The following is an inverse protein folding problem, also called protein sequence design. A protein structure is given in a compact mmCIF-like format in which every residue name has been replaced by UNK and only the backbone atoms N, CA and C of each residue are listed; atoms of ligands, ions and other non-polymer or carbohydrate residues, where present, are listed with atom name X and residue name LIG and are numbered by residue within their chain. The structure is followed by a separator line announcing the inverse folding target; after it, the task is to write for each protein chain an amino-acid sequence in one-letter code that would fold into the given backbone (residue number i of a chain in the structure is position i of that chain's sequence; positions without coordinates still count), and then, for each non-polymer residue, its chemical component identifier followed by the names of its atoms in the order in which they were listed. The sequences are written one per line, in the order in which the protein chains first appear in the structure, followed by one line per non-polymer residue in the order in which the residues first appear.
data_IF_538279073831
#
_entry.id   IF_538279073831
#
_cell.length_a   1.000
_cell.length_b   1.000
_cell.length_c   1.000
_cell.angle_alpha   90.00
_cell.angle_beta   90.00
_cell.angle_gamma   90.00
#
_symmetry.space_group_name_H-M   'P 1'
#
loop_
_entity.id
_entity.type
_entity.pdbx_description
1 polymer ?
#
# COMPACT_ATOMS: atom_id res chain seq x y z
N UNK A 1 -18.84 1.19 17.62
CA UNK A 1 -17.53 1.53 17.59
C UNK A 1 -16.49 0.68 16.19
N UNK A 2 -15.52 1.15 16.15
CA UNK A 2 -14.89 0.41 15.31
C UNK A 2 -13.63 0.09 15.99
N UNK A 3 -13.22 -0.80 15.50
CA UNK A 3 -11.77 -1.53 16.47
C UNK A 3 -10.98 -2.40 15.19
N UNK A 4 -9.66 -1.61 15.70
CA UNK A 4 -8.78 -2.59 15.31
C UNK A 4 -7.82 -3.79 16.36
N UNK A 5 -8.13 -4.89 16.21
CA UNK A 5 -8.03 -5.79 16.83
C UNK A 5 -6.01 -6.82 17.13
N UNK A 6 -5.63 -5.40 16.46
CA UNK A 6 -4.25 -5.87 16.19
C UNK A 6 -4.01 -7.10 15.91
N UNK A 7 -2.91 -7.84 15.61
CA UNK A 7 -2.40 -9.16 14.82
C UNK A 7 -3.21 -10.24 15.19
N UNK A 8 -3.99 -10.34 15.85
CA UNK A 8 -4.99 -11.40 16.25
C UNK A 8 -4.60 -12.53 17.49
N UNK A 9 -3.69 -12.16 17.99
CA UNK A 9 -2.98 -12.66 19.82
C UNK A 9 -3.85 -11.65 20.25
N UNK A 10 -4.33 -12.12 21.45
CA UNK A 10 -5.09 -11.24 22.10
C UNK A 10 -3.91 -10.55 23.39
N UNK A 11 -2.71 -10.77 23.36
CA UNK A 11 -1.60 -10.23 24.10
C UNK A 11 -1.52 -9.09 23.51
N UNK A 12 -1.52 -9.05 22.02
CA UNK A 12 -1.12 -7.91 21.64
C UNK A 12 -2.73 -6.97 21.03
N UNK A 13 -3.59 -7.27 21.74
CA UNK A 13 -4.96 -6.41 21.81
C UNK A 13 -4.58 -5.29 22.60
N UNK A 14 -5.48 -4.15 22.68
CA UNK A 14 -5.50 -2.90 23.89
C UNK A 14 -6.43 -3.05 24.51
N UNK A 15 -5.90 -2.46 25.90
CA UNK A 15 -6.94 -2.64 26.95
C UNK A 15 -8.32 -2.20 26.49
N UNK A 16 -8.46 -0.85 25.87
CA UNK A 16 -9.76 -0.40 25.04
C UNK A 16 -10.30 -1.25 24.62
N UNK A 17 -10.38 -2.30 23.60
CA UNK A 17 -10.47 -2.72 22.22
C UNK A 17 -11.28 -4.36 23.26
N UNK A 18 -10.09 -4.85 23.82
CA UNK A 18 -10.38 -5.46 25.39
C UNK A 18 -12.05 -5.58 25.79
N UNK A 19 -12.27 -4.57 26.63
CA UNK A 19 -13.18 -3.53 27.39
C UNK A 19 -14.26 -3.77 26.06
N UNK A 20 -13.99 -3.04 25.22
CA UNK A 20 -15.04 -2.74 23.47
C UNK A 20 -15.73 -4.14 23.63
N UNK A 21 -15.02 -5.72 23.82
CA UNK A 21 -15.45 -6.60 22.94
C UNK A 21 -16.37 -7.41 24.31
N UNK A 22 -15.90 -7.08 25.61
CA UNK A 22 -16.45 -7.82 26.71
C UNK A 22 -17.68 -7.10 27.08
N UNK A 23 -17.97 -5.48 26.76
CA UNK A 23 -19.25 -4.62 26.72
C UNK A 23 -20.08 -4.59 25.07
N UNK A 24 -19.90 -5.64 24.06
CA UNK A 24 -20.19 -5.32 22.84
C UNK A 24 -21.77 -6.59 23.33
N UNK A 25 -22.98 -5.50 22.75
CA UNK A 25 -23.75 -6.40 22.62
C UNK A 25 -23.74 -7.41 21.17
N UNK A 26 -23.49 -6.92 20.50
CA UNK A 26 -22.90 -7.71 19.10
C UNK A 26 -21.55 -7.39 17.94
N UNK A 27 -20.89 -8.11 18.20
CA UNK A 27 -19.79 -7.70 17.31
C UNK A 27 -19.84 -8.43 15.64
N UNK A 28 -19.53 -7.05 14.64
CA UNK A 28 -19.59 -7.81 13.33
C UNK A 28 -17.51 -7.32 12.80
N UNK A 29 -17.90 -8.00 11.29
CA UNK A 29 -16.13 -8.46 11.43
C UNK A 29 -16.24 -9.77 10.46
N UNK A 30 -15.24 -9.84 9.44
CA UNK A 30 -14.64 -11.47 8.92
C UNK A 30 -14.98 -12.40 9.98
N UNK A 31 -15.48 -13.70 9.09
CA UNK A 31 -15.96 -14.59 9.95
C UNK A 31 -14.16 -15.21 10.93
N UNK A 32 -13.33 -14.91 10.41
CA UNK A 32 -12.27 -15.29 11.25
C UNK A 32 -11.72 -14.65 12.18
N UNK A 33 -12.15 -13.86 12.22
CA UNK A 33 -11.77 -12.48 13.42
C UNK A 33 -12.42 -13.24 14.57
N UNK A 34 -14.48 -12.73 14.27
CA UNK A 34 -15.18 -12.74 15.32
C UNK A 34 -15.60 -14.52 15.43
N UNK A 35 -15.16 -15.21 15.31
CA UNK A 35 -15.15 -16.81 15.52
C UNK A 35 -15.22 -17.37 16.85
N UNK A 36 -13.36 -16.80 17.19
CA UNK A 36 -12.61 -17.11 18.55
C UNK A 36 -13.40 -16.62 19.77
N UNK A 37 -14.59 -15.58 19.46
CA UNK A 37 -15.54 -14.74 20.96
C UNK A 37 -16.65 -15.51 21.47
N UNK A 38 -16.90 -15.25 22.42
CA UNK A 38 -17.83 -15.91 23.33
C UNK A 38 -19.10 -16.40 22.70
N UNK A 39 -20.13 -17.18 22.49
CA UNK A 39 -21.17 -17.73 21.82
C UNK A 39 -22.38 -16.89 22.48
N UNK A 40 -21.98 -16.08 23.62
CA UNK A 40 -23.05 -15.02 24.29
C UNK A 40 -23.01 -14.01 23.69
N UNK A 41 -22.53 -13.52 22.65
CA UNK A 41 -22.06 -12.36 22.26
C UNK A 41 -22.95 -12.53 20.70
N UNK A 42 -23.97 -11.89 19.93
CA UNK A 42 -24.33 -12.30 18.91
C UNK A 42 -23.27 -11.56 17.69
N UNK A 43 -22.76 -12.46 16.62
CA UNK A 43 -21.92 -12.28 15.51
C UNK A 43 -22.76 -12.45 14.26
N UNK A 44 -22.20 -11.27 13.48
CA UNK A 44 -22.27 -11.10 11.96
C UNK A 44 -21.45 -11.41 11.30
N UNK A 45 -21.21 -11.74 10.32
CA UNK A 45 -19.88 -11.78 9.45
C UNK A 45 -19.98 -11.06 8.45
N UNK A 46 -20.28 -9.57 9.06
CA UNK A 46 -20.34 -8.45 8.04
C UNK A 46 -19.32 -7.34 8.14
N UNK A 47 -18.46 -7.24 7.11
CA UNK A 47 -17.33 -6.67 6.94
C UNK A 47 -17.25 -5.66 5.81
N UNK A 48 -18.23 -5.54 4.83
CA UNK A 48 -18.33 -4.33 3.90
C UNK A 48 -19.62 -3.35 4.22
N UNK A 49 -19.80 -2.04 3.93
CA UNK A 49 -20.38 -0.90 4.14
C UNK A 49 -21.70 -1.44 3.77
N UNK A 50 -21.81 -1.82 2.59
CA UNK A 50 -23.12 -2.42 1.74
C UNK A 50 -23.65 -3.53 2.79
N UNK A 51 -22.94 -4.34 3.21
CA UNK A 51 -23.76 -5.39 4.49
C UNK A 51 -24.16 -4.46 6.08
N UNK A 52 -22.66 -4.00 6.32
CA UNK A 52 -23.25 -3.18 7.57
C UNK A 52 -24.30 -1.97 7.68
N UNK A 53 -23.88 -0.96 7.04
CA UNK A 53 -25.11 0.23 6.98
C UNK A 53 -26.57 -0.61 7.20
N UNK A 54 -26.74 -1.43 6.27
CA UNK A 54 -28.61 -1.51 6.22
C UNK A 54 -28.69 -2.32 7.13
N UNK A 55 -27.75 -3.30 7.82
CA UNK A 55 -27.97 -3.75 9.53
C UNK A 55 -27.83 -3.02 10.40
N UNK A 56 -27.12 -1.70 10.13
CA UNK A 56 -27.65 -0.61 11.62
C UNK A 56 -28.73 0.00 11.89
N UNK A 57 -29.03 0.18 10.51
CA UNK A 57 -30.63 0.90 10.04
C UNK A 57 -31.75 -0.28 11.04
N UNK A 58 -31.28 -1.67 10.81
CA UNK A 58 -32.12 -2.29 10.80
C UNK A 58 -32.39 -2.70 12.33
N UNK A 59 -31.03 -2.37 13.17
CA UNK A 59 -30.86 -2.46 14.98
C UNK A 59 -31.12 -0.91 15.27
N UNK A 60 -31.37 -0.21 15.03
CA UNK A 60 -31.38 1.36 15.29
C UNK A 60 -32.86 1.69 15.08
N UNK A 61 -33.49 0.72 14.21
CA UNK A 61 -35.39 0.85 14.39
C UNK A 61 -35.85 0.04 15.16
N UNK A 62 -35.11 -1.12 16.01
CA UNK A 62 -35.71 -1.52 16.92
C UNK A 62 -34.94 -1.44 18.38
N UNK A 63 -35.55 -0.49 18.89
CA UNK A 63 -35.03 0.23 19.99
C UNK A 63 -34.65 -0.06 21.57
N UNK A 64 -34.67 -1.60 21.46
CA UNK A 64 -35.12 -2.19 22.75
C UNK A 64 -34.44 -3.47 23.00
N UNK A 65 -33.15 -3.38 22.50
CA UNK A 65 -31.96 -4.60 23.04
C UNK A 65 -30.60 -4.26 22.48
N UNK A 66 -30.14 -3.53 21.52
CA UNK A 66 -28.93 -3.41 21.16
C UNK A 66 -28.31 -1.75 21.54
N UNK A 67 -27.70 -1.56 22.18
CA UNK A 67 -26.59 -0.43 22.63
C UNK A 67 -25.48 -0.67 22.19
N UNK A 68 -24.62 -1.31 21.75
CA UNK A 68 -23.27 -1.51 21.56
C UNK A 68 -23.13 -2.10 20.27
N UNK A 69 -22.68 -1.72 19.44
CA UNK A 69 -22.31 -2.50 18.26
C UNK A 69 -20.66 -2.33 18.25
N UNK A 70 -20.02 -3.67 17.98
CA UNK A 70 -18.94 -3.16 17.72
C UNK A 70 -18.04 -4.02 15.97
N UNK A 71 -17.17 -3.21 15.21
CA UNK A 71 -17.24 -3.74 13.84
C UNK A 71 -15.95 -3.58 14.25
N UNK A 72 -15.02 -4.58 14.23
CA UNK A 72 -13.61 -5.51 14.08
C UNK A 72 -13.04 -5.64 13.26
N UNK A 73 -11.70 -5.19 13.24
CA UNK A 73 -11.00 -4.71 11.91
C UNK A 73 -9.37 -5.45 12.41
N UNK A 74 -8.71 -6.20 11.10
CA UNK A 74 -7.02 -6.51 11.48
C UNK A 74 -6.40 -5.41 11.54
N UNK A 75 -5.12 -5.84 12.22
CA UNK A 75 -4.30 -4.74 12.59
C UNK A 75 -4.56 -3.56 13.46
N UNK A 76 -4.19 -2.13 13.22
CA UNK A 76 -4.52 -0.85 12.97
C UNK A 76 -5.82 -0.67 11.95
N UNK A 77 -6.65 0.13 13.17
CA UNK A 77 -8.03 1.06 12.76
C UNK A 77 -7.27 2.38 11.33
N UNK A 78 -6.24 2.93 11.81
CA UNK A 78 -5.84 3.87 11.06
C UNK A 78 -4.77 3.46 9.54
N UNK A 79 -4.09 2.28 10.01
CA UNK A 79 -3.16 1.85 9.23
C UNK A 79 -3.90 0.88 7.93
N UNK A 80 -3.63 1.04 6.48
CA UNK A 80 -4.38 0.68 5.49
C UNK A 80 -5.23 0.03 5.81
N UNK A 81 -6.45 0.61 6.49
CA UNK A 81 -7.80 -0.50 6.64
C UNK A 81 -9.02 0.41 6.15
N UNK A 82 -9.83 -0.43 5.97
CA UNK A 82 -10.83 -0.32 5.58
C UNK A 82 -11.74 0.74 6.29
N UNK A 83 -11.40 0.91 7.72
CA UNK A 83 -12.50 1.27 9.07
C UNK A 83 -12.57 2.52 8.43
N UNK A 84 -11.49 3.95 7.84
CA UNK A 84 -11.79 5.14 7.64
C UNK A 84 -13.03 5.38 6.33
N UNK A 85 -13.82 4.38 5.43
CA UNK A 85 -14.09 4.69 4.65
C UNK A 85 -15.50 4.33 5.55
N UNK A 86 -15.61 3.07 6.17
CA UNK A 86 -17.21 2.70 6.97
C UNK A 86 -16.85 4.15 7.94
N UNK A 87 -16.25 4.29 8.31
CA UNK A 87 -16.80 5.34 9.86
C UNK A 87 -17.08 6.83 9.25
N UNK A 88 -16.16 7.32 7.95
CA UNK A 88 -16.98 8.41 7.01
C UNK A 88 -18.38 7.82 6.64
N UNK A 89 -18.72 6.90 5.73
CA UNK A 89 -20.35 6.38 5.67
C UNK A 89 -20.91 6.69 6.67
N UNK A 90 -20.97 5.89 7.72
CA UNK A 90 -21.66 6.13 8.88
C UNK A 90 -21.76 7.30 9.63
N UNK A 91 -21.15 8.31 9.51
CA UNK A 91 -21.02 9.63 10.14
C UNK A 91 -21.69 10.22 8.71
N UNK A 92 -21.70 10.24 7.74
CA UNK A 92 -22.67 10.82 6.96
C UNK A 92 -23.83 10.14 7.59
N UNK A 93 -24.47 9.23 7.24
CA UNK A 93 -25.57 8.60 7.87
C UNK A 93 -26.13 8.88 9.19
N UNK A 94 -25.34 9.17 10.12
CA UNK A 94 -25.56 10.18 11.23
C UNK A 94 -25.84 11.38 11.09
N UNK A 95 -25.29 12.48 10.07
CA UNK A 95 -25.80 13.70 9.67
C UNK A 95 -26.35 14.16 9.26
N UNK A 96 -27.02 12.73 8.31
CA UNK A 96 -28.54 13.17 7.68
C UNK A 96 -29.53 13.08 8.02
N UNK A 97 -29.40 12.72 9.39
CA UNK A 97 -30.73 12.28 10.27
C UNK A 97 -31.08 10.16 10.35
N UNK A 98 -30.20 9.83 9.23
CA UNK A 98 -30.75 8.54 8.99
C UNK A 98 -30.51 7.76 10.02
N UNK A 99 -29.64 7.66 10.81
CA UNK A 99 -29.26 6.82 12.03
C UNK A 99 -28.69 7.34 13.08
N UNK A 100 -29.27 6.88 14.24
CA UNK A 100 -29.83 7.85 15.54
C UNK A 100 -28.39 6.80 16.61
N UNK A 101 -27.24 7.18 16.20
CA UNK A 101 -26.01 6.68 17.31
C UNK A 101 -24.88 7.30 17.30
N UNK A 102 -23.91 7.15 17.84
CA UNK A 102 -22.39 7.68 18.29
C UNK A 102 -21.34 6.72 17.31
N UNK A 103 -20.62 7.30 16.92
CA UNK A 103 -19.47 6.44 16.00
C UNK A 103 -17.69 7.13 16.75
N UNK A 104 -17.46 5.31 17.26
CA UNK A 104 -16.02 5.86 17.41
C UNK A 104 -14.88 5.09 17.16
N UNK A 105 -13.76 5.61 17.09
CA UNK A 105 -12.83 4.28 16.65
C UNK A 105 -11.81 3.93 17.71
N UNK A 106 -11.47 2.64 18.15
CA UNK A 106 -10.21 2.23 18.68
C UNK A 106 -9.08 1.73 17.97
N UNK A 107 -7.98 1.98 18.67
CA UNK A 107 -7.05 1.60 17.94
C UNK A 107 -5.82 0.34 17.87
N UNK A 108 -5.68 -0.17 16.75
CA UNK A 108 -4.91 -1.42 17.05
C UNK A 108 -3.31 -1.13 17.09
N UNK A 109 -2.65 -2.90 17.16
CA UNK A 109 -1.24 -2.67 16.74
C UNK A 109 -0.90 -2.97 15.04
N UNK A 110 -0.32 -2.16 14.46
CA UNK A 110 -0.41 -2.84 13.23
C UNK A 110 0.72 -3.78 12.91
N UNK A 111 0.92 -4.55 11.97
CA UNK A 111 1.91 -5.31 11.29
C UNK A 111 2.87 -4.53 11.31
N UNK A 112 3.51 -3.48 11.07
CA UNK A 112 4.67 -2.38 10.88
C UNK A 112 5.31 -2.81 12.18
N UNK A 113 4.63 -1.90 13.32
CA UNK A 113 4.50 -1.76 14.69
C UNK A 113 5.20 -2.96 15.23
N UNK A 114 4.25 -3.95 14.76
CA UNK A 114 4.55 -5.48 15.65
C UNK A 114 6.25 -5.87 14.77
N UNK A 115 6.27 -5.60 13.82
CA UNK A 115 7.16 -6.21 12.67
C UNK A 115 8.72 -5.34 13.19
N UNK A 116 8.73 -4.09 13.32
CA UNK A 116 9.38 -3.09 13.87
C UNK A 116 10.26 -3.52 15.30
N UNK A 117 9.32 -3.78 16.40
CA UNK A 117 9.80 -4.15 17.61
C UNK A 117 10.10 -5.54 17.36
N UNK A 118 9.73 -6.42 16.93
CA UNK A 118 10.00 -8.18 17.19
C UNK A 118 12.08 -7.78 16.37
N UNK A 119 11.84 -7.41 15.87
CA UNK A 119 13.52 -7.64 14.91
C UNK A 119 14.30 -5.90 15.42
N UNK A 120 13.74 -5.11 16.40
CA UNK A 120 14.61 -3.78 17.30
C UNK A 120 15.03 -3.19 16.39
N UNK A 121 14.00 -2.60 15.42
CA UNK A 121 13.70 -1.08 13.90
C UNK A 121 13.02 -0.49 14.52
N UNK A 122 13.25 0.71 13.85
CA UNK A 122 12.18 1.80 13.99
C UNK A 122 11.41 2.17 12.28
N UNK A 123 10.35 2.65 12.32
CA UNK A 123 9.59 2.64 11.35
C UNK A 123 9.47 4.35 10.80
N UNK A 124 9.76 4.95 12.06
CA UNK A 124 9.33 6.25 11.71
C UNK A 124 10.46 7.24 10.41
N UNK A 125 11.64 6.58 10.50
CA UNK A 125 12.63 7.27 9.30
C UNK A 125 12.01 6.09 8.13
N UNK A 126 11.43 5.20 8.22
CA UNK A 126 11.07 3.94 6.58
C UNK A 126 9.92 4.95 5.83
N UNK A 127 10.06 4.41 4.24
CA UNK A 127 9.24 4.45 3.39
C UNK A 127 8.28 3.36 4.00
N UNK A 128 6.84 3.36 4.10
CA UNK A 128 5.88 2.78 4.07
C UNK A 128 4.95 2.25 3.29
N UNK A 129 4.54 1.66 2.28
CA UNK A 129 3.67 0.86 1.54
C UNK A 129 2.95 -0.40 1.16
N UNK A 130 2.06 -0.65 0.75
CA UNK A 130 1.07 -1.47 0.43
C UNK A 130 1.10 -2.61 -1.06
N UNK A 131 0.94 -3.64 -1.24
CA UNK A 131 0.58 -4.01 -2.40
C UNK A 131 -0.53 -5.05 -2.10
N UNK A 132 -1.34 -4.85 -0.77
CA UNK A 132 -2.42 -6.11 -0.57
C UNK A 132 -3.37 -5.24 -1.27
N UNK A 133 -4.39 -5.92 -2.21
CA UNK A 133 -5.12 -5.28 -2.62
C UNK A 133 -5.29 -4.12 -3.95
N UNK A 134 -3.75 -3.47 -3.62
CA UNK A 134 -3.25 -2.34 -4.29
C UNK A 134 -2.30 -2.57 -5.38
N UNK A 135 -2.60 -2.26 -6.72
CA UNK A 135 -1.30 -2.08 -7.54
C UNK A 135 -0.49 -1.16 -7.36
N UNK A 136 0.72 -1.10 -7.10
CA UNK A 136 1.75 0.07 -7.06
C UNK A 136 2.58 -0.41 -7.95
N UNK A 137 2.73 0.46 -8.75
CA UNK A 137 4.28 0.79 -9.95
C UNK A 137 5.50 1.45 -9.46
N UNK A 138 6.36 1.49 -9.73
CA UNK A 138 7.78 1.52 -9.48
C UNK A 138 8.20 1.01 -8.61
N UNK A 139 7.82 -0.22 -8.05
CA UNK A 139 8.52 -0.84 -6.53
C UNK A 139 9.79 -0.26 -6.19
N UNK A 140 10.66 -0.98 -7.43
CA UNK A 140 12.19 -0.89 -7.40
C UNK A 140 12.42 0.38 -7.14
N UNK A 141 11.88 1.35 -7.90
CA UNK A 141 12.26 3.21 -8.02
C UNK A 141 11.86 3.06 -6.47
N UNK A 142 10.76 3.03 -5.77
CA UNK A 142 10.59 3.74 -4.65
C UNK A 142 11.41 2.53 -3.55
N UNK A 143 12.19 1.66 -3.72
CA UNK A 143 13.14 0.95 -2.28
C UNK A 143 14.28 1.91 -2.63
N UNK A 144 14.35 1.94 -4.05
CA UNK A 144 15.87 2.31 -4.14
C UNK A 144 15.97 3.54 -3.47
N UNK A 145 15.22 4.52 -3.41
CA UNK A 145 15.29 5.89 -3.04
C UNK A 145 15.63 5.74 -1.02
N UNK A 146 15.07 4.73 -0.61
CA UNK A 146 14.86 4.80 0.57
C UNK A 146 15.94 3.44 1.42
N UNK A 147 16.57 3.54 2.26
CA UNK A 147 17.57 2.81 3.32
C UNK A 147 16.60 1.88 3.86
N UNK A 148 15.23 1.69 4.13
CA UNK A 148 14.37 1.14 4.87
C UNK A 148 12.69 1.09 4.34
N UNK A 149 12.37 0.32 3.66
CA UNK A 149 10.81 -0.06 3.03
C UNK A 149 10.08 -0.98 4.15
N UNK A 150 9.18 -0.81 4.60
CA UNK A 150 8.24 -1.62 5.39
C UNK A 150 6.59 -2.12 4.35
N UNK A 151 6.64 -3.46 3.60
CA UNK A 151 5.79 -4.02 2.57
C UNK A 151 5.11 -4.47 2.95
N UNK A 152 3.60 -4.09 3.15
CA UNK A 152 2.64 -4.97 3.58
C UNK A 152 1.87 -6.06 1.54
N UNK A 153 2.30 -7.29 2.17
CA UNK A 153 2.04 -8.49 1.39
C UNK A 153 0.60 -8.95 1.30
N UNK A 154 -0.10 -9.61 0.07
CA UNK A 154 -1.13 -9.88 -0.05
C UNK A 154 -1.07 -11.39 0.53
N UNK A 155 0.14 -12.35 -0.10
CA UNK A 155 0.38 -13.40 0.35
C UNK A 155 2.04 -13.57 -0.24
N UNK A 156 2.37 -15.19 -0.10
CA UNK A 156 3.38 -15.72 -0.66
C UNK A 156 4.11 -15.02 -2.25
N UNK A 157 3.20 -14.76 -3.06
CA UNK A 157 3.17 -14.57 -4.32
C UNK A 157 3.60 -12.90 -4.83
N UNK A 158 3.68 -12.42 -3.46
CA UNK A 158 4.12 -11.00 -3.60
C UNK A 158 4.98 -11.06 -2.79
N UNK A 159 5.52 -11.70 -2.17
CA UNK A 159 6.69 -11.88 -1.45
C UNK A 159 8.02 -12.83 -2.50
N UNK A 160 7.66 -13.93 -3.35
CA UNK A 160 8.09 -13.95 -4.65
C UNK A 160 8.68 -12.95 -5.85
N UNK A 161 7.46 -12.67 -6.26
CA UNK A 161 7.88 -11.46 -7.20
C UNK A 161 8.18 -10.37 -6.45
N UNK A 162 8.35 -9.76 -5.57
CA UNK A 162 8.90 -8.50 -4.58
C UNK A 162 10.58 -8.75 -4.86
N UNK A 163 11.08 -10.48 -4.39
CA UNK A 163 12.46 -11.08 -4.57
C UNK A 163 12.93 -11.53 -6.35
N UNK A 164 11.84 -11.35 -7.15
CA UNK A 164 12.08 -11.44 -8.81
C UNK A 164 12.67 -10.25 -8.66
N UNK A 165 11.75 -9.25 -8.46
CA UNK A 165 12.14 -7.40 -8.80
C UNK A 165 13.46 -6.77 -8.31
N UNK A 166 13.54 -7.52 -7.02
CA UNK A 166 14.98 -7.18 -6.33
C UNK A 166 16.05 -7.58 -6.87
N UNK A 167 16.17 -9.49 -7.04
CA UNK A 167 17.21 -10.30 -7.85
C UNK A 167 17.51 -9.66 -9.15
N UNK A 168 16.64 -9.34 -9.91
CA UNK A 168 17.00 -8.85 -11.47
C UNK A 168 17.28 -7.13 -11.15
N UNK A 169 17.00 -6.71 -10.61
CA UNK A 169 17.54 -4.56 -10.75
C UNK A 169 18.97 -4.78 -10.63
N UNK A 170 19.44 -4.73 -12.26
CA UNK A 170 20.76 -3.92 -12.44
C UNK A 170 20.98 -2.42 -12.03
N UNK A 171 19.96 -1.46 -12.44
CA UNK A 171 19.76 -0.72 -12.11
C UNK A 171 20.13 0.48 -10.58
N UNK A 172 19.56 -0.37 -9.78
CA UNK A 172 19.87 0.14 -8.36
C UNK A 172 20.62 -0.82 -7.66
N UNK A 173 20.53 -1.83 -7.99
CA UNK A 173 21.68 -2.79 -7.15
C UNK A 173 20.85 -3.20 -6.10
N UNK A 174 20.10 -3.21 -6.30
CA UNK A 174 18.60 -4.02 -5.22
C UNK A 174 19.03 -5.15 -5.06
N UNK A 175 19.54 -6.37 -5.70
CA UNK A 175 19.82 -7.44 -5.74
C UNK A 175 21.00 -7.24 -4.17
N UNK A 176 21.76 -6.60 -4.07
CA UNK A 176 22.34 -6.71 -2.25
C UNK A 176 21.15 -6.50 -1.21
N UNK A 177 20.11 -5.68 -1.26
CA UNK A 177 19.42 -5.66 -0.23
C UNK A 177 18.90 -7.07 0.62
N UNK A 178 19.10 -6.56 2.15
CA UNK A 178 18.11 -7.80 2.40
C UNK A 178 16.71 -7.48 3.26
N UNK A 179 16.22 -8.63 3.36
CA UNK A 179 14.49 -8.63 2.59
C UNK A 179 14.25 -9.29 4.45
N UNK A 180 14.03 -8.87 5.21
CA UNK A 180 13.37 -9.53 6.47
C UNK A 180 12.32 -9.60 6.57
N UNK A 181 11.26 -11.30 6.53
CA UNK A 181 9.96 -11.55 5.98
C UNK A 181 9.87 -11.87 7.48
N UNK A 182 8.52 -11.02 7.86
CA UNK A 182 7.63 -11.59 8.89
C UNK A 182 6.45 -12.57 8.46
N UNK A 183 5.90 -13.61 8.31
CA UNK A 183 5.07 -14.47 8.30
C UNK A 183 4.20 -14.83 9.57
N UNK A 184 3.04 -14.58 9.40
CA UNK A 184 1.49 -15.10 10.45
C UNK A 184 2.50 -14.83 12.11
N UNK A 185 2.76 -12.92 11.83
CA UNK A 185 2.91 -12.37 12.73
C UNK A 185 2.12 -12.40 14.00
N UNK A 186 2.40 -12.64 15.59
CA UNK A 186 1.65 -12.87 16.56
C UNK A 186 0.90 -14.49 16.46
N UNK A 187 0.52 -15.08 15.02
CA UNK A 187 0.10 -16.41 15.36
C UNK A 187 1.36 -17.71 15.62
N UNK A 188 0.27 -18.52 16.16
CA UNK A 188 1.58 -19.76 17.11
C UNK A 188 2.48 -20.14 15.94
N UNK A 189 1.90 -20.22 14.75
CA UNK A 189 3.22 -20.36 13.50
C UNK A 189 4.22 -19.29 12.97
N UNK A 190 3.93 -18.13 13.87
CA UNK A 190 4.70 -16.84 13.51
C UNK A 190 6.38 -17.37 12.94
N UNK A 191 6.69 -16.83 12.09
CA UNK A 191 8.30 -16.81 11.91
C UNK A 191 8.79 -15.62 11.18
N UNK A 192 9.79 -15.28 11.48
CA UNK A 192 10.50 -13.87 10.95
C UNK A 192 11.85 -14.11 10.66
N UNK A 193 12.31 -14.26 9.26
CA UNK A 193 13.59 -14.61 9.04
C UNK A 193 14.36 -13.45 7.60
N UNK A 194 15.46 -13.78 8.33
CA UNK A 194 16.27 -12.05 6.93
C UNK A 194 16.95 -13.48 5.80
N UNK A 195 16.46 -13.03 5.30
CA UNK A 195 16.38 -13.41 3.59
C UNK A 195 17.50 -12.83 2.76
N UNK A 196 18.15 -13.31 1.73
CA UNK A 196 18.43 -12.37 0.51
C UNK A 196 16.78 -12.50 -0.48
N UNK A 197 16.93 -11.57 -1.54
CA UNK A 197 15.97 -11.03 -2.65
C UNK A 197 16.14 -12.54 -3.46
N UNK A 198 16.89 -13.22 -3.96
CA UNK A 198 16.53 -14.20 -4.45
C UNK A 198 16.31 -15.37 -3.54
N UNK A 199 15.98 -15.54 -2.20
CA UNK A 199 15.65 -17.06 -1.05
C UNK A 199 13.94 -16.56 -1.57
N UNK A 200 14.21 -14.70 -1.20
CA UNK A 200 12.43 -14.59 -1.62
C UNK A 200 11.86 -15.19 -2.74
N UNK A 201 12.35 -15.39 -3.80
CA UNK A 201 11.87 -16.27 -4.50
C UNK A 201 11.48 -17.26 -4.94
N UNK A 202 11.50 -18.49 -3.95
CA UNK A 202 11.32 -19.76 -3.56
C UNK A 202 10.70 -20.07 -2.13
N UNK A 203 10.03 -19.09 -1.29
CA UNK A 203 9.17 -18.45 -0.36
C UNK A 203 7.37 -19.69 -1.00
N UNK A 204 7.21 -20.65 0.20
CA UNK A 204 6.24 -21.53 -0.12
C UNK A 204 5.35 -21.10 1.63
N UNK A 205 4.07 -21.25 1.37
CA UNK A 205 2.99 -21.55 2.02
C UNK A 205 1.75 -20.09 2.17
N UNK A 206 0.75 -20.74 2.53
CA UNK A 206 -0.57 -19.86 2.23
C UNK A 206 -0.25 -18.81 3.57
N UNK A 207 -0.74 -17.74 3.64
CA UNK A 207 -0.42 -16.97 4.89
C UNK A 207 -0.67 -14.96 4.94
N UNK A 208 -0.50 -15.28 5.96
CA UNK A 208 -0.27 -13.20 5.94
C UNK A 208 1.32 -12.81 6.30
N UNK A 209 1.84 -12.15 5.34
CA UNK A 209 3.00 -11.61 4.86
C UNK A 209 3.34 -10.31 5.12
N UNK A 210 4.67 -9.86 5.73
CA UNK A 210 4.49 -8.01 5.87
C UNK A 210 6.41 -8.78 5.77
N UNK A 211 6.79 -7.55 3.92
CA UNK A 211 8.80 -8.03 4.50
C UNK A 211 8.74 -6.16 5.12
N UNK A 212 10.59 -6.26 5.56
CA UNK A 212 11.31 -5.29 5.79
C UNK A 212 12.46 -5.23 4.64
N UNK A 213 12.57 -4.21 4.32
CA UNK A 213 13.68 -4.25 3.34
C UNK A 213 14.52 -3.67 3.63
N UNK A 214 15.96 -3.19 3.82
CA UNK A 214 17.28 -2.72 3.86
C UNK A 214 17.81 -2.64 2.60
N UNK A 215 18.07 -1.10 2.14
CA UNK A 215 18.70 -1.07 1.02
C UNK A 215 20.48 0.17 1.50
N UNK A 216 20.99 -0.75 1.80
CA UNK A 216 22.19 -0.14 2.01
C UNK A 216 23.01 0.71 1.63
N UNK A 217 22.68 1.19 -0.29
CA UNK A 217 22.96 2.33 -1.14
C UNK A 217 21.91 3.42 -1.54
N UNK A 218 21.28 3.63 -0.23
CA UNK A 218 19.58 4.33 -1.37
C UNK A 218 20.79 5.56 -2.30
N UNK A 219 19.50 5.86 -3.49
CA UNK A 219 19.65 6.31 -4.42
C UNK A 219 19.15 7.95 -3.53
N UNK A 220 19.71 8.83 -4.35
CA UNK A 220 18.65 10.72 -4.16
C UNK A 220 17.80 10.34 -4.62
N UNK A 221 16.52 10.64 -4.65
CA UNK A 221 15.65 11.20 -5.87
C UNK A 221 16.06 12.14 -6.64
N UNK A 222 16.01 12.63 -8.19
CA UNK A 222 16.03 13.67 -8.44
C UNK A 222 14.68 14.64 -8.73
N UNK A 223 14.94 15.74 -8.24
CA UNK A 223 13.74 16.57 -8.03
C UNK A 223 13.30 17.64 -9.46
N UNK A 224 14.56 17.81 -9.87
CA UNK A 224 14.70 18.32 -11.05
C UNK A 224 14.98 17.72 -12.35
N UNK A 225 14.56 18.12 -13.57
CA UNK A 225 15.29 17.33 -15.11
C UNK A 225 16.42 17.42 -15.30
N UNK A 226 16.52 16.18 -15.35
CA UNK A 226 18.30 16.27 -15.64
C UNK A 226 18.87 15.23 -16.74
N UNK A 227 18.14 15.08 -17.68
CA UNK A 227 18.34 13.35 -18.33
C UNK A 227 18.76 14.72 -20.26
N UNK A 228 20.14 13.86 -19.78
CA UNK A 228 20.83 14.38 -21.02
C UNK A 228 20.02 13.99 -22.39
N UNK A 229 19.98 14.77 -23.85
CA UNK A 229 20.18 13.55 -24.93
C UNK A 229 20.33 12.35 -25.06
N UNK A 230 21.59 11.66 -24.84
CA UNK A 230 22.27 10.78 -25.08
C UNK A 230 21.51 9.18 -23.98
N UNK A 231 20.88 10.32 -22.92
CA UNK A 231 19.99 9.02 -22.35
C UNK A 231 18.88 8.56 -22.95
N UNK A 232 18.23 8.90 -24.08
CA UNK A 232 17.84 8.58 -24.92
C UNK A 232 18.09 7.69 -26.33
N UNK A 233 17.25 6.76 -26.74
CA UNK A 233 16.63 6.16 -27.98
C UNK A 233 15.92 7.01 -28.82
N UNK A 234 16.43 7.38 -29.65
CA UNK A 234 15.56 8.11 -30.93
C UNK A 234 15.50 8.06 -32.25
N UNK A 235 16.59 7.02 -32.63
CA UNK A 235 16.85 6.28 -33.69
C UNK A 235 16.93 7.94 -34.93
N UNK A 236 16.10 8.12 -35.61
CA UNK A 236 15.36 8.81 -36.75
C UNK A 236 14.09 9.85 -36.60
N UNK A 237 13.74 9.27 -34.92
CA UNK A 237 12.58 10.02 -34.63
C UNK A 237 13.00 11.59 -34.20
N UNK A 238 12.04 12.31 -34.66
CA UNK A 238 12.55 14.11 -34.17
C UNK A 238 12.51 13.79 -32.38
N UNK A 239 13.42 14.70 -31.54
CA UNK A 239 13.17 14.51 -30.18
C UNK A 239 13.56 15.55 -29.66
N UNK A 240 12.93 16.44 -28.53
CA UNK A 240 12.88 17.85 -28.00
C UNK A 240 14.16 17.81 -27.39
N UNK A 241 15.08 18.77 -27.90
CA UNK A 241 16.45 19.13 -27.16
C UNK A 241 16.69 18.92 -25.43
N UNK A 242 17.34 18.42 -25.31
CA UNK A 242 17.22 18.51 -23.45
C UNK A 242 17.32 20.06 -22.68
N UNK A 243 17.73 21.23 -22.89
CA UNK A 243 17.44 22.35 -22.16
C UNK A 243 15.68 22.64 -22.96
N UNK A 244 15.30 22.72 -24.22
CA UNK A 244 13.83 22.43 -24.56
C UNK A 244 12.86 22.02 -23.51
N UNK A 245 13.41 20.82 -23.38
CA UNK A 245 12.81 19.85 -22.71
C UNK A 245 12.55 20.24 -21.09
N UNK A 246 13.83 20.31 -20.57
CA UNK A 246 13.99 20.71 -19.16
C UNK A 246 12.96 22.01 -19.15
N UNK A 247 13.15 22.98 -19.68
CA UNK A 247 12.38 24.53 -19.47
C UNK A 247 10.93 24.25 -19.97
N UNK A 248 10.39 23.11 -20.93
CA UNK A 248 9.00 22.59 -20.95
C UNK A 248 8.30 22.09 -19.48
N UNK A 249 8.92 21.16 -19.38
CA UNK A 249 8.79 20.22 -17.79
C UNK A 249 8.58 21.27 -16.78
N UNK A 250 9.68 22.24 -16.78
CA UNK A 250 9.31 23.24 -15.52
C UNK A 250 8.52 24.52 -15.33
N UNK A 251 7.81 24.52 -16.92
CA UNK A 251 6.98 25.63 -17.23
C UNK A 251 5.32 24.75 -17.06
N UNK A 252 5.57 23.42 -16.48
CA UNK A 252 4.48 22.43 -16.31
C UNK A 252 3.93 22.44 -15.02
N UNK A 253 4.82 23.09 -13.89
CA UNK A 253 4.58 22.96 -12.32
C UNK A 253 4.09 22.39 -11.90
N UNK A 254 4.42 20.89 -12.81
CA UNK A 254 3.95 19.22 -11.93
C UNK A 254 4.18 19.38 -10.45
N UNK A 255 3.20 18.40 -9.90
CA UNK A 255 3.12 17.97 -8.79
C UNK A 255 4.09 16.64 -8.59
N UNK A 256 3.65 15.91 -7.65
CA UNK A 256 4.13 14.55 -7.38
C UNK A 256 2.87 13.00 -7.63
N UNK A 257 2.02 14.13 -7.56
CA UNK A 257 0.80 13.46 -8.31
C UNK A 257 0.22 13.78 -9.26
N UNK A 258 0.88 14.58 -9.76
CA UNK A 258 0.12 14.86 -11.17
C UNK A 258 -0.19 13.79 -12.32
N UNK A 259 -1.40 14.46 -13.25
CA UNK A 259 -0.92 13.18 -14.28
C UNK A 259 -1.01 14.46 -15.59
N UNK A 260 -0.12 14.02 -16.71
CA UNK A 260 0.41 14.57 -17.55
C UNK A 260 -0.03 13.49 -18.82
N UNK A 261 -0.23 14.39 -20.02
CA UNK A 261 -0.83 13.98 -21.09
C UNK A 261 -0.11 14.40 -22.16
N UNK A 262 1.47 13.85 -22.69
CA UNK A 262 1.98 14.51 -23.77
C UNK A 262 1.33 13.81 -24.94
N UNK A 263 0.70 14.61 -25.91
CA UNK A 263 0.26 14.54 -27.08
C UNK A 263 1.41 14.99 -28.33
N UNK A 264 1.41 13.95 -28.73
CA UNK A 264 2.77 14.02 -30.08
C UNK A 264 4.03 13.61 -29.52
N UNK A 265 4.10 12.76 -28.84
CA UNK A 265 5.56 12.49 -27.76
C UNK A 265 6.40 11.49 -28.42
N UNK A 266 6.48 11.57 -29.54
CA UNK A 266 7.15 11.01 -30.60
C UNK A 266 8.46 10.11 -29.54
N UNK A 267 9.90 10.55 -29.35
CA UNK A 267 10.53 9.28 -28.51
C UNK A 267 9.95 9.23 -26.84
N UNK A 268 9.13 9.87 -27.04
CA UNK A 268 8.80 9.77 -25.69
C UNK A 268 9.08 10.98 -24.32
N UNK A 269 10.74 11.78 -25.16
CA UNK A 269 11.43 12.26 -24.32
C UNK A 269 10.58 12.68 -22.98
N UNK A 270 9.93 13.93 -23.17
CA UNK A 270 9.36 14.86 -22.53
C UNK A 270 8.74 13.66 -20.96
N UNK A 271 7.62 12.74 -21.61
CA UNK A 271 7.22 11.85 -20.59
C UNK A 271 8.03 11.32 -19.83
N UNK A 272 9.04 10.38 -20.51
CA UNK A 272 10.05 9.54 -19.97
C UNK A 272 10.42 10.37 -18.70
N UNK A 273 11.39 11.77 -18.83
CA UNK A 273 12.05 12.34 -17.73
C UNK A 273 11.05 13.23 -17.14
N UNK A 274 9.33 13.37 -17.49
CA UNK A 274 8.62 13.77 -16.43
C UNK A 274 7.87 12.88 -15.34
N UNK A 275 8.10 11.57 -15.94
CA UNK A 275 7.78 10.15 -15.32
C UNK A 275 8.95 10.32 -14.22
N UNK A 276 9.82 10.18 -14.68
CA UNK A 276 11.38 9.96 -13.58
C UNK A 276 11.25 10.94 -12.46
N UNK A 277 10.65 12.40 -12.38
CA UNK A 277 10.78 13.22 -11.13
C UNK A 277 9.60 12.29 -10.03
N UNK A 278 8.76 11.61 -10.24
CA UNK A 278 7.73 10.85 -9.23
C UNK A 278 7.72 9.60 -9.56
N UNK A 279 7.10 8.74 -8.62
CA UNK A 279 6.90 7.40 -8.60
C UNK A 279 5.26 7.30 -8.92
N UNK A 280 4.49 8.79 -8.12
CA UNK A 280 3.37 8.84 -8.06
C UNK A 280 2.52 9.61 -9.00
N UNK A 281 3.44 10.10 -10.14
CA UNK A 281 2.60 10.79 -11.31
C UNK A 281 1.91 9.92 -12.17
N UNK A 282 1.38 10.06 -12.74
CA UNK A 282 0.70 8.94 -14.33
C UNK A 282 1.07 10.15 -15.55
N UNK A 283 1.82 9.52 -16.12
CA UNK A 283 1.77 9.93 -17.89
C UNK A 283 1.15 8.86 -18.63
N UNK A 284 0.56 10.07 -19.81
CA UNK A 284 -0.06 9.34 -20.65
C UNK A 284 0.53 9.58 -22.04
N UNK A 285 1.47 8.95 -22.19
CA UNK A 285 2.13 9.49 -23.81
C UNK A 285 1.53 8.60 -24.91
N UNK A 286 1.00 9.90 -25.86
CA UNK A 286 0.41 9.71 -26.92
C UNK A 286 0.54 9.99 -28.50
N UNK A 287 1.13 8.92 -29.06
CA UNK A 287 1.63 8.85 -30.49
C UNK A 287 0.86 7.72 -31.20
N UNK A 288 1.07 8.58 -32.89
CA UNK A 288 0.30 8.03 -33.97
C UNK A 288 1.07 6.95 -34.75
N UNK A 289 2.32 7.54 -34.72
CA UNK A 289 3.67 6.67 -35.52
C UNK A 289 3.85 5.30 -34.89
N UNK A 290 3.84 4.47 -35.07
CA UNK A 290 4.42 2.86 -34.66
C UNK A 290 5.28 2.64 -34.29
N UNK A 291 6.32 3.01 -34.95
CA UNK A 291 8.07 3.07 -34.79
C UNK A 291 8.85 4.46 -33.53
N UNK A 292 7.40 5.30 -33.50
CA UNK A 292 7.62 6.38 -32.94
C UNK A 292 7.37 5.62 -30.66
N UNK A 293 5.94 5.34 -31.10
CA UNK A 293 5.02 4.12 -30.12
C UNK A 293 6.21 3.29 -29.21
N UNK A 294 6.96 2.40 -30.55
CA UNK A 294 7.85 1.44 -30.05
C UNK A 294 9.43 1.93 -29.42
N UNK A 295 10.03 3.52 -29.65
CA UNK A 295 10.50 4.01 -28.91
C UNK A 295 10.27 4.48 -27.79
N UNK A 296 8.69 5.18 -27.64
CA UNK A 296 8.46 5.45 -25.85
C UNK A 296 8.80 3.81 -25.33
N UNK A 297 8.19 2.91 -25.47
CA UNK A 297 8.47 1.85 -25.38
C UNK A 297 9.61 1.45 -24.52
N UNK A 298 10.95 1.35 -25.64
CA UNK A 298 12.35 1.08 -25.54
C UNK A 298 12.85 2.38 -24.35
N UNK A 299 12.39 3.49 -24.17
CA UNK A 299 12.84 4.56 -23.22
C UNK A 299 12.49 4.41 -21.89
N UNK A 300 10.76 4.11 -21.82
CA UNK A 300 10.47 3.74 -20.60
C UNK A 300 10.85 2.24 -20.16
N UNK A 301 11.06 1.19 -21.16
CA UNK A 301 11.84 -0.27 -20.22
C UNK A 301 13.62 0.66 -19.88
N UNK A 302 13.60 1.33 -20.58
CA UNK A 302 15.43 1.72 -20.36
C UNK A 302 15.98 2.45 -19.12
N UNK A 303 14.73 3.07 -18.68
CA UNK A 303 14.39 3.73 -17.50
C UNK A 303 14.04 3.32 -16.75
N UNK A 304 13.45 1.99 -16.75
CA UNK A 304 12.28 1.63 -15.51
C UNK A 304 11.40 1.84 -15.27
N UNK A 305 10.73 2.82 -16.22
CA UNK A 305 9.15 3.45 -15.43
C UNK A 305 8.08 2.89 -15.85
N UNK A 306 7.64 2.63 -14.99
CA UNK A 306 5.77 1.86 -14.86
C UNK A 306 5.00 2.62 -15.14
N UNK A 307 5.18 4.15 -14.47
CA UNK A 307 3.87 4.97 -14.52
C UNK A 307 3.56 5.66 -15.81
N UNK A 308 4.19 5.30 -16.89
CA UNK A 308 3.96 5.89 -18.29
C UNK A 308 2.69 4.95 -19.39
#
# INVERSE_FOLDING_TARGET
MLAGIGMGNDACMTKAVSDAIESADIILGASRMIEKYSAKIDKKPYYLAEQIIPYLYEICADTAKISNVLILFSGDTGFYSGSKKLYLAIKNEISEGKLNADVSILSGISSVSYMAAAVGETYSDAYICSIHGVKLSNITSRISHHAKTFMLMSGVKDVNMLGHLLSSDERYGLQKCSVTVGYQLSYPDETISQLSPQECTKLKGEGLYICMIKNHNPVAKNVTPQLSDAAFIREKVPMTKEEIRHVSICKLHLKSDSVLYDVGSGTGSIAVEAASLSDDMEVYAIEQKENAVQLITQNKEKHGLENI
#
